data_IF_802203352708
#
_entry.id   IF_802203352708
#
_cell.length_a   1.000
_cell.length_b   1.000
_cell.length_c   1.000
_cell.angle_alpha   90.00
_cell.angle_beta   90.00
_cell.angle_gamma   90.00
#
_symmetry.space_group_name_H-M   'P 1'
#
loop_
_entity.id
_entity.type
_entity.pdbx_description
1 polymer ?
#
# COMPACT_ATOMS: atom_id res chain seq x y z
N UNK A 1 13.67 -16.21 9.92
CA UNK A 1 12.42 -15.93 8.88
C UNK A 1 12.65 -14.19 7.80
N UNK A 2 12.70 -14.39 6.84
CA UNK A 2 12.89 -12.89 6.01
C UNK A 2 11.75 -12.87 5.07
N UNK A 3 10.91 -12.19 4.80
CA UNK A 3 9.75 -11.83 4.09
C UNK A 3 10.03 -11.08 3.12
N UNK A 4 11.58 -10.12 3.12
CA UNK A 4 11.88 -9.39 2.04
C UNK A 4 12.13 -9.73 0.70
N UNK A 5 11.57 -9.16 -0.24
CA UNK A 5 11.88 -9.11 -1.77
C UNK A 5 13.04 -8.83 -2.36
N UNK A 6 13.71 -10.08 -2.99
CA UNK A 6 15.01 -10.33 -3.32
C UNK A 6 16.12 -10.38 -2.29
N UNK A 7 15.81 -10.96 -1.20
CA UNK A 7 16.47 -11.57 -0.58
C UNK A 7 16.57 -13.36 -0.91
N UNK A 8 17.62 -14.01 -0.87
CA UNK A 8 17.79 -15.39 -0.89
C UNK A 8 18.44 -15.81 0.23
N UNK A 9 18.27 -17.45 0.57
CA UNK A 9 18.89 -18.03 1.03
C UNK A 9 20.48 -17.98 1.42
N UNK A 10 21.27 -17.07 0.70
CA UNK A 10 23.04 -17.48 0.17
C UNK A 10 23.74 -16.11 0.97
N UNK A 11 22.04 -14.97 1.31
CA UNK A 11 22.60 -13.93 2.06
C UNK A 11 22.90 -14.55 3.44
N UNK A 12 22.32 -15.76 3.92
CA UNK A 12 21.72 -16.54 5.21
C UNK A 12 23.08 -17.26 5.41
N UNK A 13 23.56 -17.79 4.73
CA UNK A 13 23.76 -19.28 5.11
C UNK A 13 25.54 -18.99 5.79
N UNK A 14 25.98 -17.92 5.69
CA UNK A 14 26.93 -17.65 6.95
C UNK A 14 26.89 -17.23 7.66
N UNK A 15 25.75 -16.61 8.05
CA UNK A 15 24.98 -16.01 9.81
C UNK A 15 24.79 -16.48 10.17
N UNK A 16 23.69 -17.55 10.28
CA UNK A 16 23.17 -18.59 11.10
C UNK A 16 24.06 -20.02 11.32
N UNK A 17 23.36 -21.16 12.24
CA UNK A 17 23.87 -21.78 12.47
C UNK A 17 23.67 -23.08 11.68
N UNK A 18 24.68 -24.28 11.38
CA UNK A 18 24.39 -25.04 10.10
C UNK A 18 22.84 -25.61 10.31
N UNK A 19 22.27 -25.83 11.53
CA UNK A 19 21.23 -26.67 12.26
C UNK A 19 20.02 -25.02 12.29
N UNK A 20 20.18 -24.23 11.53
CA UNK A 20 18.89 -23.60 11.33
C UNK A 20 18.14 -23.45 10.30
N UNK A 21 17.14 -23.65 9.91
CA UNK A 21 15.84 -23.47 9.10
C UNK A 21 16.07 -22.18 9.17
N UNK A 22 15.92 -22.05 7.46
CA UNK A 22 16.15 -20.42 6.65
C UNK A 22 14.68 -20.83 5.75
N UNK A 23 13.76 -19.57 6.50
CA UNK A 23 12.56 -18.99 5.45
C UNK A 23 12.75 -17.92 5.06
N UNK A 24 12.90 -17.68 3.81
CA UNK A 24 13.35 -16.75 2.63
C UNK A 24 12.57 -16.04 1.58
N UNK A 25 12.13 -15.39 1.53
CA UNK A 25 11.31 -15.23 0.20
C UNK A 25 9.56 -14.47 0.71
N UNK A 26 8.98 -14.22 -0.58
CA UNK A 26 7.87 -13.51 -0.39
C UNK A 26 6.63 -14.70 0.24
N UNK A 27 6.74 -15.80 -0.47
CA UNK A 27 6.54 -17.14 0.34
C UNK A 27 6.12 -17.18 1.25
N UNK A 28 7.07 -16.78 2.61
CA UNK A 28 6.84 -16.47 4.01
C UNK A 28 6.24 -15.75 4.35
N UNK A 29 5.62 -14.49 3.75
CA UNK A 29 4.83 -12.97 4.43
C UNK A 29 3.96 -13.30 5.20
N UNK A 30 4.37 -13.28 6.25
CA UNK A 30 3.38 -12.98 7.40
C UNK A 30 2.06 -12.09 7.31
N UNK A 31 0.84 -12.87 7.25
CA UNK A 31 -0.15 -12.27 7.05
C UNK A 31 -0.87 -12.22 7.61
N UNK A 32 -1.81 -11.59 8.15
CA UNK A 32 -3.47 -11.64 9.06
C UNK A 32 -3.99 -12.50 8.69
N UNK A 33 -4.64 -13.75 9.04
CA UNK A 33 -5.55 -14.49 7.97
C UNK A 33 -6.54 -13.33 7.69
N UNK A 34 -7.07 -12.76 8.16
CA UNK A 34 -8.67 -11.63 7.23
C UNK A 34 -7.80 -11.99 5.49
N UNK A 35 -7.14 -11.76 5.31
CA UNK A 35 -6.31 -11.34 4.11
C UNK A 35 -6.69 -12.53 3.39
N UNK A 36 -6.42 -14.21 4.00
CA UNK A 36 -7.13 -15.28 2.86
C UNK A 36 -8.31 -15.10 2.90
N UNK A 37 -9.20 -14.83 3.85
CA UNK A 37 -10.80 -14.85 3.89
C UNK A 37 -10.96 -13.42 3.09
N UNK A 38 -10.29 -12.42 2.55
CA UNK A 38 -10.64 -11.56 1.19
C UNK A 38 -10.22 -12.08 -0.44
N UNK A 39 -9.47 -12.80 -0.01
CA UNK A 39 -8.86 -13.07 -1.11
C UNK A 39 -9.60 -13.09 -2.43
N UNK A 40 -10.76 -14.40 -2.13
CA UNK A 40 -11.39 -14.90 -3.27
C UNK A 40 -12.13 -13.49 -4.25
N UNK A 41 -12.80 -13.23 -3.04
CA UNK A 41 -13.48 -12.14 -3.54
C UNK A 41 -13.15 -10.73 -3.85
N UNK A 42 -12.04 -10.67 -3.40
CA UNK A 42 -11.26 -9.71 -3.91
C UNK A 42 -10.56 -10.10 -5.49
N UNK A 43 -10.13 -11.14 -5.46
CA UNK A 43 -9.46 -11.04 -7.10
C UNK A 43 -10.83 -11.67 -8.01
N UNK A 44 -12.12 -11.82 -8.38
CA UNK A 44 -13.23 -12.09 -8.56
C UNK A 44 -14.00 -10.57 -8.99
N UNK A 45 -13.84 -9.69 -7.91
CA UNK A 45 -14.29 -8.23 -8.49
C UNK A 45 -13.52 -7.53 -9.52
N UNK A 46 -12.26 -8.05 -9.33
CA UNK A 46 -11.01 -7.05 -10.46
C UNK A 46 -11.31 -7.48 -11.43
N UNK A 47 -11.65 -8.74 -11.74
CA UNK A 47 -12.02 -8.98 -13.63
C UNK A 47 -12.70 -8.18 -14.14
N UNK A 48 -13.48 -7.28 -13.66
CA UNK A 48 -14.64 -6.01 -14.13
C UNK A 48 -14.19 -4.49 -14.00
N UNK A 49 -13.41 -4.78 -13.05
CA UNK A 49 -13.81 -3.67 -11.85
C UNK A 49 -13.22 -2.37 -12.73
N UNK A 50 -13.88 -1.10 -12.44
CA UNK A 50 -13.41 0.19 -12.81
C UNK A 50 -12.91 1.67 -11.89
N UNK A 51 -12.46 1.99 -12.18
CA UNK A 51 -11.95 3.05 -10.83
C UNK A 51 -13.23 3.80 -10.26
N UNK A 52 -13.68 3.30 -9.33
CA UNK A 52 -14.77 3.72 -8.31
C UNK A 52 -14.11 4.06 -7.08
N UNK A 53 -13.49 3.49 -6.52
CA UNK A 53 -13.21 3.56 -5.20
C UNK A 53 -11.08 3.63 -5.00
N UNK A 54 -10.50 4.61 -4.20
CA UNK A 54 -9.21 4.22 -4.31
C UNK A 54 -8.71 4.67 -2.67
N UNK A 55 -8.09 3.71 -2.08
CA UNK A 55 -7.51 3.53 -1.15
C UNK A 55 -6.41 4.42 -0.86
N UNK A 56 -5.64 5.35 0.18
CA UNK A 56 -4.87 5.88 0.28
C UNK A 56 -4.07 5.76 1.73
N UNK A 57 -2.69 4.88 2.00
CA UNK A 57 -2.70 4.28 3.36
C UNK A 57 -0.62 4.39 2.97
N UNK A 58 -0.11 5.34 3.41
CA UNK A 58 1.06 5.41 3.82
C UNK A 58 1.89 5.08 4.84
N UNK A 59 0.94 3.88 5.38
CA UNK A 59 1.40 3.40 6.85
C UNK A 59 0.89 4.62 8.23
N UNK A 60 1.51 3.65 9.22
CA UNK A 60 1.13 4.25 10.41
C UNK A 60 1.14 5.67 11.25
N UNK A 61 2.67 6.07 10.46
CA UNK A 61 3.06 7.76 10.91
C UNK A 61 3.19 8.64 9.70
N UNK A 62 2.96 8.41 8.43
CA UNK A 62 3.40 9.50 7.53
C UNK A 62 3.51 10.90 8.27
N UNK A 63 5.40 10.12 8.61
CA UNK A 63 5.85 11.38 9.37
C UNK A 63 5.98 12.79 8.48
N UNK A 64 5.97 12.80 7.40
CA UNK A 64 6.45 14.04 6.13
C UNK A 64 4.94 14.40 5.17
N UNK A 65 3.92 14.10 6.23
CA UNK A 65 2.54 14.40 5.36
C UNK A 65 2.34 14.14 4.07
N UNK A 66 3.07 13.40 3.35
CA UNK A 66 2.98 12.99 2.08
C UNK A 66 1.15 12.25 1.75
N UNK A 67 0.50 11.89 2.80
CA UNK A 67 -0.74 11.65 2.43
C UNK A 67 -1.57 13.50 1.76
N UNK A 68 -1.19 14.51 2.82
CA UNK A 68 -1.95 15.89 2.02
C UNK A 68 -0.78 15.95 0.67
N UNK A 69 -0.18 16.05 0.64
CA UNK A 69 0.19 16.06 -1.05
C UNK A 69 -0.28 15.07 -2.03
N UNK A 70 0.10 13.87 -1.15
CA UNK A 70 -1.47 13.38 -2.75
C UNK A 70 -2.54 13.58 -2.66
N UNK A 71 -2.90 14.16 -2.06
CA UNK A 71 -4.41 14.82 -2.35
C UNK A 71 -4.70 15.52 -2.95
N UNK A 72 -3.71 17.08 -2.74
CA UNK A 72 -3.31 18.10 -3.48
C UNK A 72 -3.04 17.52 -4.85
N UNK A 73 -2.15 16.76 -5.23
CA UNK A 73 -2.32 16.23 -6.60
C UNK A 73 -2.92 15.65 -7.29
N UNK A 74 -3.55 14.54 -6.67
CA UNK A 74 -4.76 14.16 -7.26
C UNK A 74 -6.15 15.11 -7.71
N UNK A 75 -6.31 16.38 -6.92
CA UNK A 75 -7.21 17.49 -7.66
C UNK A 75 -6.64 17.69 -9.07
N UNK A 76 -5.13 17.47 -9.21
CA UNK A 76 -5.30 18.25 -10.46
C UNK A 76 -5.38 17.30 -11.87
N UNK A 77 -5.19 15.55 -11.39
CA UNK A 77 -5.69 14.80 -12.38
C UNK A 77 -7.06 14.65 -13.09
N UNK A 78 -7.43 14.16 -13.99
CA UNK A 78 -8.52 14.11 -14.35
C UNK A 78 -9.24 12.42 -14.20
N UNK A 79 -9.76 12.12 -12.87
CA UNK A 79 -10.62 11.47 -12.24
C UNK A 79 -12.07 10.80 -12.13
N UNK A 80 -12.49 9.94 -12.58
CA UNK A 80 -13.60 9.66 -12.51
C UNK A 80 -14.92 10.55 -11.67
N UNK A 81 -15.59 11.38 -12.00
CA UNK A 81 -16.85 11.78 -10.95
C UNK A 81 -17.41 11.28 -9.60
N UNK A 82 -17.68 10.12 -9.72
CA UNK A 82 -18.20 9.10 -8.89
C UNK A 82 -16.66 8.46 -7.77
N UNK A 83 -15.74 8.80 -8.51
CA UNK A 83 -14.79 8.39 -7.50
C UNK A 83 -14.86 8.21 -5.86
N UNK A 84 -14.58 7.71 -5.11
CA UNK A 84 -14.83 7.84 -3.63
C UNK A 84 -13.41 7.41 -2.99
N UNK A 85 -12.75 8.68 -2.05
CA UNK A 85 -11.55 8.02 -1.59
C UNK A 85 -11.28 7.69 -0.41
N UNK A 86 -10.98 6.56 0.37
CA UNK A 86 -10.61 6.37 1.75
C UNK A 86 -9.26 6.97 1.85
N UNK A 87 -8.58 7.65 3.35
CA UNK A 87 -7.54 7.41 3.28
C UNK A 87 -7.23 7.06 4.52
N UNK A 88 -6.61 6.17 5.00
CA UNK A 88 -6.20 5.25 6.55
C UNK A 88 -4.89 6.03 7.09
N UNK A 89 -5.47 6.58 8.24
CA UNK A 89 -4.30 6.87 9.00
C UNK A 89 -3.69 5.79 9.99
N UNK A 90 -2.64 5.69 10.65
CA UNK A 90 -2.21 5.36 11.88
C UNK A 90 -3.49 6.33 13.32
N UNK A 91 -3.41 5.94 14.25
CA UNK A 91 -3.94 6.35 15.42
C UNK A 91 -3.08 7.57 16.10
N UNK A 92 -1.32 7.27 15.95
CA UNK A 92 -0.74 8.36 16.50
C UNK A 92 0.02 9.23 14.91
N UNK A 93 -0.36 8.89 13.60
CA UNK A 93 -0.08 10.21 13.15
C UNK A 93 -0.82 11.19 13.09
N UNK A 94 1.01 12.50 13.16
CA UNK A 94 0.51 14.00 13.61
C UNK A 94 -0.10 14.46 12.72
N UNK A 95 -0.40 14.11 11.25
CA UNK A 95 -1.18 14.91 10.49
C UNK A 95 -2.59 14.96 10.04
N UNK A 96 -3.27 13.99 11.28
CA UNK A 96 -4.60 13.75 11.13
C UNK A 96 -5.77 14.95 10.35
N UNK A 97 -5.33 16.29 11.45
CA UNK A 97 -6.35 17.62 11.56
C UNK A 97 -6.12 17.64 10.19
N UNK A 98 -4.97 18.06 9.60
CA UNK A 98 -4.60 18.46 8.09
C UNK A 98 -4.97 17.35 6.81
N UNK A 99 -4.48 16.37 7.08
CA UNK A 99 -5.55 15.83 6.45
C UNK A 99 -7.05 15.60 5.85
N UNK A 100 -7.15 15.47 7.43
CA UNK A 100 -9.60 15.73 7.32
C UNK A 100 -9.44 17.15 7.05
N UNK A 101 -8.86 18.33 6.89
CA UNK A 101 -9.28 19.60 6.58
C UNK A 101 -9.06 19.65 4.83
N UNK A 102 -7.84 18.55 4.63
CA UNK A 102 -7.61 18.54 2.75
C UNK A 102 -9.12 17.58 2.15
N UNK A 103 -8.88 16.70 3.12
CA UNK A 103 -10.16 15.86 2.37
C UNK A 103 -11.69 16.40 2.32
N UNK A 104 -12.19 17.46 3.27
CA UNK A 104 -13.35 18.12 2.70
C UNK A 104 -13.02 19.08 1.70
N UNK A 105 -12.14 19.41 1.65
CA UNK A 105 -11.53 20.07 0.03
C UNK A 105 -11.80 19.75 -1.06
N UNK A 106 -11.85 18.06 -0.91
CA UNK A 106 -11.89 17.12 -2.29
C UNK A 106 -12.41 17.40 -3.31
N UNK A 107 -12.75 17.09 -4.57
CA UNK A 107 -14.07 17.13 -5.39
C UNK A 107 -15.05 16.12 -5.50
N UNK A 108 -14.28 14.98 -4.84
CA UNK A 108 -14.59 13.29 -4.43
C UNK A 108 -15.19 13.54 -2.98
N UNK A 109 -15.89 12.10 -2.48
CA UNK A 109 -16.52 11.84 -1.22
C UNK A 109 -15.13 10.72 -0.94
N UNK A 110 -14.59 12.11 -0.10
CA UNK A 110 -13.12 11.59 0.72
C UNK A 110 -13.62 11.60 2.24
N UNK A 111 -13.09 10.17 2.71
CA UNK A 111 -13.16 9.75 4.26
C UNK A 111 -11.81 9.50 4.91
N UNK A 112 -11.30 10.02 6.08
CA UNK A 112 -10.50 9.76 6.68
C UNK A 112 -10.76 9.13 7.93
N UNK A 113 -10.20 7.64 7.88
CA UNK A 113 -10.27 6.81 8.99
C UNK A 113 -9.10 6.46 9.94
N UNK A 114 -8.88 6.30 10.70
CA UNK A 114 -7.86 6.22 11.49
C UNK A 114 -7.97 5.09 12.40
N UNK A 115 -6.65 4.42 12.81
CA UNK A 115 -6.55 3.08 13.80
C UNK A 115 -7.74 2.08 12.97
N UNK A 116 -7.51 1.44 12.03
CA UNK A 116 -8.61 0.73 11.55
C UNK A 116 -8.06 -0.62 11.93
N UNK A 117 -9.25 -1.63 11.88
CA UNK A 117 -8.72 -3.13 12.42
C UNK A 117 -9.25 -3.80 11.24
N UNK A 118 -9.73 -3.80 10.26
CA UNK A 118 -10.54 -3.90 8.74
C UNK A 118 -9.83 -3.71 7.69
N UNK A 119 -8.86 -3.59 7.64
CA UNK A 119 -7.52 -3.40 6.84
C UNK A 119 -7.89 -4.42 5.16
N UNK A 120 -8.01 -5.72 5.53
CA UNK A 120 -8.01 -6.80 4.07
C UNK A 120 -9.64 -6.11 3.55
N UNK A 121 -10.90 -5.81 4.36
CA UNK A 121 -12.00 -5.12 3.98
C UNK A 121 -11.91 -4.34 3.33
N UNK A 122 -11.01 -3.30 3.72
CA UNK A 122 -11.04 -1.77 3.01
C UNK A 122 -10.18 -2.03 1.47
N UNK A 123 -8.79 -2.85 2.10
CA UNK A 123 -8.05 -3.50 0.12
C UNK A 123 -8.71 -4.08 -0.44
N UNK A 124 -10.10 -5.09 -0.54
CA UNK A 124 -10.79 -5.35 -1.59
C UNK A 124 -11.59 -5.39 -1.75
N UNK A 125 -12.70 -3.97 -1.31
CA UNK A 125 -13.27 -3.79 -1.53
C UNK A 125 -12.44 -2.10 -2.33
N UNK A 126 -11.38 -1.60 -2.31
CA UNK A 126 -10.84 -0.63 -2.88
C UNK A 126 -10.23 -1.35 -4.86
N UNK A 127 -10.21 -0.36 -5.58
CA UNK A 127 -10.11 -0.73 -7.15
C UNK A 127 -8.33 -0.09 -7.34
N UNK A 128 -7.75 0.55 -6.42
CA UNK A 128 -7.01 1.01 -7.12
C UNK A 128 -6.28 1.65 -5.37
N UNK A 129 -4.77 1.21 -5.19
CA UNK A 129 -4.13 1.85 -3.60
C UNK A 129 -3.05 2.54 -4.58
N UNK A 130 -3.17 3.95 -3.61
CA UNK A 130 -1.54 4.50 -3.25
C UNK A 130 -1.07 4.51 -1.99
N UNK A 131 0.09 4.01 -1.75
CA UNK A 131 0.89 3.60 -0.74
C UNK A 131 2.64 3.32 -0.31
N UNK A 132 2.81 3.02 0.39
CA UNK A 132 4.14 3.24 0.82
C UNK A 132 4.36 1.93 0.73
N UNK A 133 5.99 1.51 -0.01
CA UNK A 133 6.39 0.11 0.37
C UNK A 133 7.07 -0.57 1.59
N UNK A 134 6.09 -1.50 1.98
CA UNK A 134 6.12 -1.99 3.52
C UNK A 134 5.79 -3.40 3.72
N UNK A 135 5.34 -3.40 4.84
CA UNK A 135 4.61 -5.03 4.85
C UNK A 135 3.22 -4.98 4.25
N UNK A 136 2.24 -3.54 3.49
CA UNK A 136 1.20 -3.88 3.66
C UNK A 136 1.56 -4.15 1.99
N UNK A 137 2.67 -4.10 1.11
CA UNK A 137 2.49 -4.72 0.39
C UNK A 137 2.55 -6.17 -0.49
N UNK A 138 3.28 -6.80 0.33
CA UNK A 138 2.41 -8.15 0.73
C UNK A 138 0.81 -8.12 0.98
N UNK A 139 0.29 -7.08 1.67
CA UNK A 139 -0.97 -7.37 1.72
C UNK A 139 -1.94 -6.96 0.65
N UNK A 140 -1.49 -6.02 -0.12
CA UNK A 140 -2.02 -5.72 -1.23
C UNK A 140 -2.02 -7.20 -2.67
N UNK A 141 -0.76 -7.47 -2.84
CA UNK A 141 -0.31 -8.83 -3.65
C UNK A 141 -1.12 -9.49 -2.91
N UNK A 142 -1.33 -9.84 -1.87
CA UNK A 142 -2.56 -11.24 -1.41
C UNK A 142 -3.85 -10.85 -1.87
N UNK A 143 -4.48 -9.50 -1.91
CA UNK A 143 -5.64 -9.39 -2.66
C UNK A 143 -5.78 -8.80 -4.20
N UNK A 144 -4.37 -9.34 -4.72
CA UNK A 144 -4.55 -8.67 -6.44
C UNK A 144 -4.98 -6.97 -6.06
N UNK A 145 -4.80 -6.26 -5.16
CA UNK A 145 -5.09 -4.64 -5.42
C UNK A 145 -4.32 -3.76 -5.98
N UNK A 146 -4.18 -3.48 -7.58
CA UNK A 146 -3.54 -2.38 -7.98
C UNK A 146 -2.65 -1.61 -7.07
N UNK A 147 -1.31 -0.92 -7.31
CA UNK A 147 -0.70 0.19 -6.49
C UNK A 147 0.40 0.63 -7.31
N UNK A 148 -0.58 2.09 -7.12
CA UNK A 148 0.93 3.13 -6.91
C UNK A 148 1.75 3.25 -5.58
N UNK A 149 2.71 2.88 -5.97
CA UNK A 149 3.94 2.92 -4.39
C UNK A 149 4.88 3.91 -4.54
N UNK A 150 4.62 5.01 -3.25
CA UNK A 150 5.59 6.05 -3.39
C UNK A 150 6.36 5.59 -2.85
N UNK A 151 7.90 5.94 -2.74
CA UNK A 151 9.31 6.16 -2.56
C UNK A 151 9.27 6.74 -1.15
N UNK A 152 9.39 6.41 0.25
CA UNK A 152 9.77 6.82 1.15
C UNK A 152 10.99 6.84 2.13
N UNK A 153 11.61 5.77 1.54
CA UNK A 153 13.15 5.72 2.22
C UNK A 153 13.89 5.13 1.08
N UNK A 154 14.94 5.52 1.11
CA UNK A 154 16.24 4.76 0.22
C UNK A 154 16.40 3.16 -0.33
N UNK A 155 16.09 2.59 1.52
CA UNK A 155 16.06 0.93 1.45
C UNK A 155 14.22 0.12 0.99
N UNK A 156 13.78 1.30 0.71
CA UNK A 156 12.83 0.74 -0.26
C UNK A 156 12.36 1.26 -1.94
N UNK A 157 13.30 1.42 -2.10
CA UNK A 157 13.98 1.40 -3.68
C UNK A 157 14.16 -0.30 -4.46
N UNK A 158 14.60 -0.81 -3.80
CA UNK A 158 14.84 -2.44 -3.93
C UNK A 158 13.57 -3.24 -4.48
N UNK A 159 12.84 -2.71 -3.44
CA UNK A 159 11.36 -3.54 -3.17
C UNK A 159 10.25 -3.09 -4.30
N UNK A 160 10.67 -2.17 -4.54
CA UNK A 160 9.36 -1.27 -5.64
C UNK A 160 10.25 -1.46 -6.89
N UNK A 161 11.24 -1.49 -7.11
CA UNK A 161 11.86 -1.71 -8.58
C UNK A 161 11.08 -3.01 -8.86
N UNK A 162 11.44 -4.14 -8.17
CA UNK A 162 11.07 -5.64 -8.12
C UNK A 162 9.50 -5.28 -8.49
N UNK A 163 8.90 -4.64 -7.28
CA UNK A 163 7.07 -5.03 -7.72
C UNK A 163 6.48 -4.65 -8.81
N UNK A 164 7.34 -3.54 -9.20
CA UNK A 164 7.21 -2.98 -10.73
C UNK A 164 7.59 -3.84 -11.66
N UNK A 165 8.45 -4.50 -11.81
CA UNK A 165 9.28 -5.52 -12.84
C UNK A 165 8.37 -6.62 -12.66
N UNK A 166 7.63 -7.10 -11.66
CA UNK A 166 6.63 -8.20 -11.44
C UNK A 166 5.38 -7.34 -12.14
N UNK A 167 5.34 -6.14 -12.62
CA UNK A 167 3.91 -5.53 -12.52
C UNK A 167 2.77 -5.81 -11.33
N UNK A 168 3.10 -5.79 -10.19
CA UNK A 168 2.37 -5.77 -9.33
C UNK A 168 2.01 -4.23 -8.49
N UNK A 169 3.24 -3.38 -8.88
CA UNK A 169 2.61 -1.81 -8.90
C UNK A 169 3.85 -0.99 -9.59
N UNK A 170 3.06 0.08 -9.70
CA UNK A 170 3.63 1.00 -10.49
C UNK A 170 4.46 2.25 -9.53
N UNK A 171 5.53 2.39 -9.52
CA UNK A 171 6.58 3.24 -9.25
C UNK A 171 6.36 5.05 -9.00
N UNK A 172 6.14 5.59 -7.92
CA UNK A 172 5.94 6.78 -8.38
C UNK A 172 6.86 7.63 -7.56
N UNK A 173 7.95 8.71 -7.87
CA UNK A 173 8.86 9.60 -7.42
C UNK A 173 8.40 10.46 -6.64
N UNK A 174 8.14 11.17 -5.60
CA UNK A 174 7.66 12.60 -5.08
C UNK A 174 8.43 13.87 -5.97
N UNK A 175 9.54 13.63 -6.39
CA UNK A 175 10.26 14.44 -8.15
C UNK A 175 9.70 14.41 -9.05
N UNK A 176 8.87 13.41 -9.52
CA UNK A 176 8.08 13.34 -10.80
C UNK A 176 6.71 14.57 -10.54
N UNK A 177 6.69 15.05 -9.23
CA UNK A 177 5.22 15.53 -9.31
C UNK A 177 5.63 17.41 -9.27
N UNK A 178 6.58 17.62 -10.09
CA UNK A 178 7.26 19.10 -9.61
C UNK A 178 7.09 19.56 -10.92
#
# INVERSE_FOLDING_TARGET
LDQTFGRDLKDYIARVPVSCEILCGAEYALLRPEFSQWREYSLERRENSQLKHLLINLGGVDKDNITTQILIALKQCALPSELKITVVMGGTAPWIKEVRQQAQDMPWTTEVVVGVNNMAELMAKSDLAIGAAGSTSWERCCLGLPCIVICLAENQKKVINILAEYGAAISCSLEDSI
#
